data_IF_188448257400
#
_entry.id   IF_188448257400
#
_cell.length_a   1.000
_cell.length_b   1.000
_cell.length_c   1.000
_cell.angle_alpha   90.00
_cell.angle_beta   90.00
_cell.angle_gamma   90.00
#
_symmetry.space_group_name_H-M   'P 1'
#
loop_
_entity.id
_entity.type
_entity.pdbx_description
1 polymer ?
#
# COMPACT_ATOMS: atom_id res chain seq x y z
N UNK A 1 -12.50 18.09 7.99
CA UNK A 1 -11.43 16.97 7.19
C UNK A 1 -11.64 16.78 6.13
N UNK A 2 -10.96 17.29 5.09
CA UNK A 2 -11.32 16.86 3.55
C UNK A 2 -10.50 15.58 3.13
N UNK A 3 -11.53 14.31 2.62
CA UNK A 3 -10.70 13.36 2.48
C UNK A 3 -9.67 13.31 2.01
N UNK A 4 -8.55 12.09 2.10
CA UNK A 4 -6.75 12.09 1.60
C UNK A 4 -7.46 11.91 -0.17
N UNK A 5 -6.10 13.27 -0.67
CA UNK A 5 -6.62 13.49 -2.13
C UNK A 5 -5.70 12.07 -2.38
N UNK A 6 -6.17 11.48 -3.69
CA UNK A 6 -5.63 10.24 -4.33
C UNK A 6 -4.71 10.61 -5.35
N UNK A 7 -4.10 10.14 -5.72
CA UNK A 7 -2.66 10.30 -7.24
C UNK A 7 -2.30 8.93 -7.83
N UNK A 8 -2.95 8.78 -8.90
CA UNK A 8 -2.94 7.21 -9.60
C UNK A 8 -1.79 7.36 -10.74
N UNK A 9 -1.11 6.47 -11.29
CA UNK A 9 -0.89 6.13 -12.34
C UNK A 9 -0.75 4.72 -12.80
N UNK A 10 -1.81 4.75 -14.21
CA UNK A 10 -2.27 3.63 -14.85
C UNK A 10 -0.50 3.06 -15.69
N UNK A 11 -0.44 1.55 -15.38
CA UNK A 11 0.83 0.98 -16.01
C UNK A 11 0.64 0.67 -17.48
N UNK A 12 1.52 0.76 -18.53
CA UNK A 12 1.59 -0.25 -19.44
C UNK A 12 2.21 -1.41 -19.44
N UNK A 13 1.77 -2.57 -20.45
CA UNK A 13 2.41 -3.94 -19.95
C UNK A 13 3.86 -3.77 -19.64
N UNK A 14 4.84 -3.43 -20.43
CA UNK A 14 5.86 -3.13 -20.38
C UNK A 14 6.76 -2.43 -18.84
N UNK A 15 5.93 -1.29 -18.25
CA UNK A 15 5.67 -0.82 -17.19
C UNK A 15 5.44 -1.68 -15.64
N UNK A 16 4.46 -2.53 -16.02
CA UNK A 16 4.06 -3.74 -15.18
C UNK A 16 5.30 -4.68 -15.05
N UNK A 17 5.43 -5.09 -16.15
CA UNK A 17 6.80 -5.92 -15.86
C UNK A 17 8.03 -5.34 -15.85
N UNK A 18 8.45 -4.65 -15.56
CA UNK A 18 9.45 -4.02 -15.20
C UNK A 18 9.67 -3.34 -13.45
N UNK A 19 7.97 -2.85 -13.11
CA UNK A 19 8.47 -2.47 -12.51
C UNK A 19 7.76 -3.19 -11.20
N UNK A 20 6.21 -4.13 -10.95
CA UNK A 20 6.13 -5.06 -10.32
C UNK A 20 6.33 -6.17 -10.63
N UNK A 21 6.00 -7.02 -12.33
CA UNK A 21 6.34 -8.47 -12.21
C UNK A 21 7.30 -8.74 -11.74
N UNK A 22 8.84 -7.86 -12.35
CA UNK A 22 9.87 -8.64 -12.16
C UNK A 22 10.32 -8.48 -10.22
N UNK A 23 9.28 -8.57 -9.22
CA UNK A 23 9.49 -8.82 -8.08
C UNK A 23 8.63 -10.16 -7.34
N UNK A 24 6.96 -10.09 -8.51
CA UNK A 24 5.81 -10.51 -8.21
C UNK A 24 6.08 -12.31 -8.67
N UNK A 25 6.36 -11.76 -10.01
CA UNK A 25 6.97 -13.22 -11.17
C UNK A 25 5.42 -13.73 -11.30
N UNK A 26 4.21 -12.93 -11.31
CA UNK A 26 3.06 -13.30 -11.65
C UNK A 26 2.93 -14.25 -13.42
N UNK A 27 2.77 -15.13 -13.73
CA UNK A 27 2.51 -15.96 -14.78
C UNK A 27 1.20 -15.61 -15.06
N UNK A 28 1.20 -15.19 -16.37
CA UNK A 28 0.36 -14.79 -17.23
C UNK A 28 -0.04 -14.82 -18.65
N UNK A 29 -0.95 -14.98 -19.19
CA UNK A 29 -1.11 -15.08 -20.36
C UNK A 29 -2.06 -14.06 -21.30
N UNK A 30 -2.25 -12.82 -20.72
CA UNK A 30 -2.76 -11.62 -21.03
C UNK A 30 -2.80 -10.34 -20.28
N UNK A 31 -2.43 -9.46 -20.49
CA UNK A 31 -2.48 -8.12 -19.64
C UNK A 31 -3.28 -7.55 -19.89
N UNK A 32 -4.32 -6.98 -18.74
CA UNK A 32 -5.57 -6.31 -18.69
C UNK A 32 -5.41 -4.99 -18.09
N UNK A 33 -4.17 -4.68 -17.13
CA UNK A 33 -4.00 -3.05 -17.18
C UNK A 33 -3.58 -3.16 -16.27
N UNK A 34 -3.29 -2.20 -15.14
CA UNK A 34 -2.88 -1.84 -13.99
C UNK A 34 -2.60 -0.68 -13.34
N UNK A 35 -2.19 -0.40 -12.12
CA UNK A 35 -2.11 0.74 -11.51
C UNK A 35 -1.36 1.02 -10.25
N UNK A 36 -1.08 2.38 -9.95
CA UNK A 36 0.01 2.47 -8.63
C UNK A 36 -1.18 3.52 -8.06
N UNK A 37 -1.61 3.65 -7.19
CA UNK A 37 -2.46 4.94 -6.27
C UNK A 37 -1.32 5.33 -5.49
N UNK A 38 -1.25 6.17 -4.49
CA UNK A 38 -0.65 6.96 -3.53
C UNK A 38 -2.09 7.75 -2.88
N UNK A 39 -2.72 7.48 -1.68
CA UNK A 39 -3.45 7.98 -0.63
C UNK A 39 -2.56 9.17 -0.10
N UNK A 40 -3.20 10.30 0.03
CA UNK A 40 -1.93 11.30 0.63
C UNK A 40 -3.12 12.21 1.31
N UNK A 41 -2.65 12.25 2.38
CA UNK A 41 -3.19 12.80 4.18
C UNK A 41 -2.60 14.19 4.06
N UNK A 42 -3.07 15.62 4.14
CA UNK A 42 -2.69 16.71 3.93
C UNK A 42 -3.29 17.34 5.33
N UNK A 43 -2.22 17.13 6.32
CA UNK A 43 -2.32 18.14 7.59
C UNK A 43 -1.84 18.73 7.90
N UNK A 44 -2.35 20.25 8.13
CA UNK A 44 -1.66 21.64 8.86
C UNK A 44 -0.29 21.98 8.14
N UNK A 45 -0.15 22.04 7.21
CA UNK A 45 1.51 21.89 6.25
C UNK A 45 2.54 20.37 6.16
N UNK A 46 1.28 19.57 6.88
CA UNK A 46 2.14 18.47 6.05
C UNK A 46 1.44 17.47 5.25
N UNK A 47 2.61 16.78 4.56
CA UNK A 47 1.64 15.60 3.75
C UNK A 47 2.22 14.37 3.92
N UNK A 48 1.42 13.13 4.45
CA UNK A 48 1.71 11.84 4.18
C UNK A 48 0.98 11.00 4.02
N UNK A 49 2.15 9.81 3.17
CA UNK A 49 1.19 8.75 2.49
C UNK A 49 0.63 8.17 3.60
N UNK A 50 -0.71 7.33 3.45
CA UNK A 50 -1.42 6.74 4.31
C UNK A 50 -1.39 5.43 3.50
N UNK A 51 -1.70 5.50 2.41
CA UNK A 51 -1.74 3.84 1.63
C UNK A 51 -1.06 3.95 0.42
N UNK A 52 -0.51 2.86 -0.07
CA UNK A 52 0.07 2.84 -1.66
C UNK A 52 -0.93 1.17 -2.23
N UNK A 53 -1.67 1.74 -2.91
CA UNK A 53 -2.41 0.41 -3.75
C UNK A 53 -1.78 -0.24 -5.18
N UNK A 54 -1.35 -1.25 -5.21
CA UNK A 54 -1.39 -1.93 -6.30
C UNK A 54 -2.20 -2.62 -6.84
N UNK A 55 -2.65 -2.12 -8.27
CA UNK A 55 -4.23 -3.24 -8.79
C UNK A 55 -3.77 -3.66 -10.08
N UNK A 56 -3.75 -5.23 -10.30
CA UNK A 56 -3.18 -5.58 -11.56
C UNK A 56 -3.89 -6.43 -11.84
N UNK A 57 -4.98 -6.71 -12.83
CA UNK A 57 -5.73 -7.44 -13.56
C UNK A 57 -5.17 -7.80 -15.34
N UNK A 58 -4.84 -9.24 -15.00
CA UNK A 58 -4.50 -10.33 -16.43
C UNK A 58 -5.25 -11.75 -16.43
N UNK A 59 -5.09 -11.93 -17.51
CA UNK A 59 -5.97 -13.83 -17.42
C UNK A 59 -4.76 -14.79 -17.50
N UNK A 60 -5.12 -15.41 -17.06
CA UNK A 60 -4.81 -17.23 -17.02
C UNK A 60 -5.61 -18.47 -17.72
N UNK A 61 -4.57 -19.01 -18.25
CA UNK A 61 -5.79 -20.35 -18.68
C UNK A 61 -5.03 -21.11 -17.08
N UNK A 62 -6.58 -21.57 -16.34
CA UNK A 62 -6.62 -22.74 -15.47
C UNK A 62 -6.11 -24.11 -16.21
N UNK A 63 -6.34 -25.05 -15.23
CA UNK A 63 -5.32 -26.54 -16.07
C UNK A 63 -6.45 -27.32 -16.87
N UNK A 64 -7.69 -26.59 -17.10
CA UNK A 64 -8.53 -26.90 -18.49
C UNK A 64 -8.52 -26.49 -19.76
N UNK A 65 -7.29 -25.36 -19.45
CA UNK A 65 -6.87 -24.35 -20.77
C UNK A 65 -7.84 -23.08 -20.76
N UNK A 66 -8.81 -23.10 -19.64
CA UNK A 66 -9.81 -21.82 -19.91
C UNK A 66 -9.70 -20.93 -19.32
N UNK A 67 -9.54 -19.74 -19.74
CA UNK A 67 -9.14 -18.17 -19.94
C UNK A 67 -9.94 -17.97 -18.49
N UNK A 68 -9.33 -17.52 -17.59
CA UNK A 68 -9.76 -16.51 -16.47
C UNK A 68 -9.00 -15.93 -16.29
N UNK A 69 -9.86 -14.69 -15.77
CA UNK A 69 -9.40 -13.13 -15.22
C UNK A 69 -9.42 -13.50 -13.82
N UNK A 70 -8.08 -12.47 -13.35
CA UNK A 70 -7.71 -12.39 -12.06
C UNK A 70 -7.58 -10.64 -11.44
N UNK A 71 -7.93 -10.44 -10.85
CA UNK A 71 -7.26 -9.03 -10.13
C UNK A 71 -6.37 -9.46 -9.11
N UNK A 72 -5.27 -8.66 -8.99
CA UNK A 72 -4.36 -8.74 -8.11
C UNK A 72 -4.26 -7.21 -7.45
N UNK A 73 -4.39 -7.52 -6.01
CA UNK A 73 -4.32 -6.18 -5.27
C UNK A 73 -3.53 -5.90 -3.92
N UNK A 74 -2.32 -5.58 -3.78
CA UNK A 74 -1.63 -5.38 -2.74
C UNK A 74 -1.97 -3.52 -2.13
N UNK A 75 -2.28 -3.39 -0.94
CA UNK A 75 -2.62 -2.20 -0.22
C UNK A 75 -1.46 -2.38 1.05
N UNK A 76 -1.07 -1.28 1.12
CA UNK A 76 0.41 -1.57 1.81
C UNK A 76 0.08 0.15 2.70
N UNK A 77 -0.42 -0.24 3.88
CA UNK A 77 -1.24 0.81 4.70
C UNK A 77 0.27 1.76 5.74
N UNK A 78 0.28 2.92 6.04
CA UNK A 78 0.97 3.51 7.19
C UNK A 78 0.31 4.39 7.67
N UNK A 79 0.97 4.13 9.04
CA UNK A 79 0.21 4.80 10.36
C UNK A 79 0.58 6.51 10.07
N UNK A 80 -0.80 7.21 10.75
CA UNK A 80 -0.62 8.62 10.24
C UNK A 80 0.05 8.55 11.17
N UNK A 81 1.13 9.98 11.33
CA UNK A 81 1.92 10.86 12.33
C UNK A 81 0.96 10.76 13.85
N UNK A 82 -0.40 11.01 13.78
CA UNK A 82 -0.97 10.99 14.98
C UNK A 82 -1.72 9.68 15.76
N UNK A 83 -1.77 8.64 15.08
CA UNK A 83 -1.49 7.27 15.15
C UNK A 83 -0.51 7.03 15.94
N UNK A 84 0.96 7.24 15.33
CA UNK A 84 2.42 6.89 15.85
C UNK A 84 2.35 8.03 17.07
N UNK A 85 1.67 8.96 17.22
CA UNK A 85 2.35 9.77 18.57
C UNK A 85 1.35 9.79 19.63
N UNK A 86 0.28 9.06 19.29
CA UNK A 86 -1.09 8.98 20.34
C UNK A 86 -0.45 8.40 21.92
N UNK A 87 -0.20 7.20 21.62
CA UNK A 87 0.42 6.44 22.45
C UNK A 87 1.65 5.92 22.86
N UNK A 88 2.54 6.45 22.09
CA UNK A 88 4.38 6.18 21.87
C UNK A 88 4.72 7.41 23.03
N UNK A 89 4.12 8.19 23.40
CA UNK A 89 4.37 9.37 24.39
C UNK A 89 3.49 8.87 25.78
N UNK A 90 2.86 8.42 25.44
CA UNK A 90 2.33 7.85 26.97
C UNK A 90 2.61 6.70 27.48
N UNK A 91 3.05 5.87 26.11
CA UNK A 91 3.79 4.39 26.70
C UNK A 91 5.57 4.80 27.31
N UNK A 92 6.22 6.20 26.52
CA UNK A 92 7.60 6.70 26.74
C UNK A 92 7.27 6.94 28.52
N UNK A 93 5.74 7.96 29.01
CA UNK A 93 6.22 8.49 30.26
C UNK A 93 5.64 7.09 31.19
N UNK A 94 4.67 6.50 30.73
CA UNK A 94 4.42 5.24 31.68
C UNK A 94 6.04 4.25 32.41
N UNK A 95 6.75 4.15 30.95
CA UNK A 95 8.21 3.41 30.79
C UNK A 95 8.75 4.42 32.50
N UNK A 96 9.32 5.62 32.06
CA UNK A 96 10.22 6.33 32.68
C UNK A 96 9.23 6.65 33.93
N UNK A 97 8.25 6.35 34.16
CA UNK A 97 7.99 6.04 35.40
C UNK A 97 8.53 4.91 36.57
N UNK A 98 7.62 3.64 35.52
CA UNK A 98 7.89 2.32 35.97
C UNK A 98 9.68 1.86 36.01
N UNK A 99 10.65 2.39 35.47
CA UNK A 99 11.93 2.56 35.29
C UNK A 99 12.37 3.03 36.54
N UNK A 100 11.93 4.54 37.10
CA UNK A 100 12.55 5.19 38.13
C UNK A 100 11.77 4.87 39.61
N UNK A 101 10.74 3.84 39.68
CA UNK A 101 10.39 3.46 40.34
C UNK A 101 11.06 1.81 40.82
N UNK A 102 11.70 1.26 39.87
CA UNK A 102 12.88 0.20 40.30
C UNK A 102 14.39 0.39 40.96
N UNK A 103 14.85 1.16 40.77
CA UNK A 103 15.52 2.51 41.64
C UNK A 103 15.60 2.79 42.78
#
# INVERSE_FOLDING_TARGET
FGQPSTVGYTLTESEFQNIINDKLKIQYDEYGGGSIALHIEFTKGSEQILEVSIVVNYKKRNEEGKSVEHISQIHTYFDSQQGNNQDARQEYIDFKAQYNKKQ
#
